data_IF_029553330752
#
_entry.id   IF_029553330752
#
_cell.length_a   1.000
_cell.length_b   1.000
_cell.length_c   1.000
_cell.angle_alpha   90.00
_cell.angle_beta   90.00
_cell.angle_gamma   90.00
#
_symmetry.space_group_name_H-M   'P 1'
#
loop_
_entity.id
_entity.type
_entity.pdbx_description
1 polymer ?
#
# COMPACT_ATOMS: atom_id res chain seq x y z
N UNK A 1 -18.79 -29.83 24.47
CA UNK A 1 -17.74 -30.13 24.61
C UNK A 1 -16.74 -29.51 23.88
N UNK A 2 -16.73 -27.77 24.07
CA UNK A 2 -15.80 -27.05 23.37
C UNK A 2 -14.50 -27.52 23.64
N UNK A 3 -13.28 -28.19 22.75
CA UNK A 3 -12.18 -28.03 22.36
C UNK A 3 -11.89 -26.86 22.62
N UNK A 4 -10.57 -26.97 23.55
CA UNK A 4 -9.76 -25.65 23.86
C UNK A 4 -9.19 -25.42 22.82
N UNK A 5 -9.49 -24.78 21.75
CA UNK A 5 -8.46 -24.23 20.78
C UNK A 5 -6.98 -24.18 21.60
N UNK A 6 -6.33 -25.27 21.33
CA UNK A 6 -4.67 -24.83 21.78
C UNK A 6 -4.10 -24.07 21.41
N UNK A 7 -3.28 -22.70 21.61
CA UNK A 7 -2.41 -21.63 21.85
C UNK A 7 -1.57 -22.18 21.20
N UNK A 8 -1.11 -22.96 20.06
CA UNK A 8 -0.13 -23.30 19.44
C UNK A 8 0.20 -21.77 18.67
N UNK A 9 2.19 -21.55 18.72
CA UNK A 9 2.03 -20.29 18.41
C UNK A 9 2.51 -20.20 16.98
N UNK A 10 2.61 -19.29 16.10
CA UNK A 10 3.30 -19.43 14.78
C UNK A 10 4.13 -19.66 15.00
N UNK A 11 4.76 -20.94 14.02
CA UNK A 11 6.03 -21.45 13.70
C UNK A 11 7.10 -20.48 12.56
N UNK A 12 8.24 -20.82 12.86
CA UNK A 12 9.10 -19.79 11.90
C UNK A 12 8.86 -19.32 10.71
N UNK A 13 8.13 -19.79 9.91
CA UNK A 13 7.66 -19.94 8.44
C UNK A 13 7.01 -18.52 8.53
N UNK A 14 5.83 -19.11 9.28
CA UNK A 14 4.75 -18.24 9.28
C UNK A 14 4.71 -17.24 10.00
N UNK A 15 5.77 -16.47 10.82
CA UNK A 15 6.49 -15.50 11.78
C UNK A 15 7.12 -14.41 10.34
N UNK A 16 7.76 -15.54 9.83
CA UNK A 16 8.96 -14.75 8.57
C UNK A 16 7.82 -14.25 8.01
N UNK A 17 6.47 -14.98 7.08
CA UNK A 17 5.90 -14.05 6.19
C UNK A 17 4.92 -13.58 6.47
N UNK A 18 4.74 -13.35 8.06
CA UNK A 18 3.69 -12.72 8.50
C UNK A 18 4.79 -11.23 8.62
N UNK A 19 5.74 -10.84 9.14
CA UNK A 19 6.75 -9.62 9.07
C UNK A 19 7.15 -9.43 8.00
N UNK A 20 7.30 -10.19 7.33
CA UNK A 20 7.66 -9.57 5.66
C UNK A 20 6.65 -8.85 4.68
N UNK A 21 5.02 -10.00 4.75
CA UNK A 21 4.22 -8.61 4.19
C UNK A 21 3.16 -8.17 4.85
N UNK A 22 3.15 -7.87 6.66
CA UNK A 22 2.99 -7.05 7.08
C UNK A 22 3.68 -5.90 6.63
N UNK A 23 5.36 -5.34 7.02
CA UNK A 23 5.82 -5.03 6.01
C UNK A 23 5.80 -4.22 4.76
N UNK A 24 5.43 -5.23 4.43
CA UNK A 24 5.19 -4.68 3.04
C UNK A 24 3.89 -3.96 2.76
N UNK A 25 2.85 -4.22 3.30
CA UNK A 25 1.35 -3.67 3.09
C UNK A 25 1.66 -2.23 4.14
N UNK A 26 2.60 -2.71 5.12
CA UNK A 26 2.73 -1.67 6.15
C UNK A 26 3.51 -0.02 5.40
N UNK A 27 4.23 -0.14 4.94
CA UNK A 27 5.00 0.65 4.12
C UNK A 27 4.97 1.03 3.28
N UNK A 28 4.16 0.29 2.06
CA UNK A 28 2.96 0.85 0.98
C UNK A 28 1.99 1.86 1.60
N UNK A 29 1.50 1.29 2.62
CA UNK A 29 -0.06 2.39 2.97
C UNK A 29 0.82 3.15 4.23
N UNK A 30 1.76 3.03 4.50
CA UNK A 30 2.04 4.58 5.37
C UNK A 30 2.50 5.23 4.20
N UNK A 31 3.10 5.24 2.81
CA UNK A 31 3.74 6.23 1.90
C UNK A 31 2.19 7.10 1.39
N UNK A 32 1.01 5.73 1.19
CA UNK A 32 -0.11 6.12 0.68
C UNK A 32 -0.58 7.27 1.66
N UNK A 33 -1.04 7.26 3.10
CA UNK A 33 -1.61 7.85 4.09
C UNK A 33 -0.99 9.18 4.22
N UNK A 34 0.59 9.31 4.00
CA UNK A 34 1.21 10.66 4.35
C UNK A 34 0.41 11.75 3.67
N UNK A 35 0.34 11.25 2.50
CA UNK A 35 -0.92 12.38 1.44
C UNK A 35 -1.79 12.96 1.99
N UNK A 36 -2.53 12.31 2.53
CA UNK A 36 -3.86 12.08 2.67
C UNK A 36 -4.36 13.66 3.60
N UNK A 37 -3.25 13.89 4.96
CA UNK A 37 -3.76 14.55 5.53
C UNK A 37 -3.78 16.34 4.95
N UNK A 38 -2.50 16.26 3.84
CA UNK A 38 -2.10 17.58 3.41
C UNK A 38 -2.30 17.73 1.90
N UNK A 39 -3.04 16.87 1.33
CA UNK A 39 -3.43 16.86 0.09
C UNK A 39 -3.85 18.21 -0.22
N UNK A 40 -5.38 18.49 0.38
CA UNK A 40 -6.06 19.51 -0.10
C UNK A 40 -5.18 20.69 0.23
N UNK A 41 -4.53 21.01 1.16
CA UNK A 41 -3.93 22.36 0.87
C UNK A 41 -3.02 22.58 0.09
N UNK A 42 -2.45 21.62 -0.51
CA UNK A 42 -0.95 21.78 -1.47
C UNK A 42 -1.34 21.53 -2.99
N UNK A 43 -2.82 20.84 -2.86
CA UNK A 43 -3.03 20.85 -4.15
C UNK A 43 -3.30 21.65 -4.99
N UNK A 44 -3.95 22.68 -4.06
CA UNK A 44 -4.62 24.02 -4.80
C UNK A 44 -3.84 25.28 -4.88
N UNK A 45 -2.39 24.47 -5.28
CA UNK A 45 -0.93 25.45 -5.53
C UNK A 45 -0.76 24.81 -7.31
N UNK A 46 -1.22 23.72 -7.53
CA UNK A 46 -1.24 23.03 -8.85
C UNK A 46 -1.63 23.54 -9.82
N UNK A 47 -1.02 23.91 -10.80
CA UNK A 47 -1.72 24.41 -12.05
C UNK A 47 -3.09 23.41 -12.26
N UNK A 48 -4.22 24.49 -13.05
CA UNK A 48 -5.13 23.56 -13.16
C UNK A 48 -6.24 23.07 -12.00
N UNK A 49 -5.93 23.32 -11.07
CA UNK A 49 -6.36 22.85 -9.89
C UNK A 49 -7.63 23.51 -9.67
N UNK A 50 -8.46 22.95 -8.96
CA UNK A 50 -10.13 23.29 -8.58
C UNK A 50 -10.64 22.19 -7.65
N UNK A 51 -11.36 22.36 -6.62
CA UNK A 51 -11.59 21.24 -5.93
C UNK A 51 -13.04 20.07 -6.24
N UNK A 52 -13.25 19.45 -7.49
CA UNK A 52 -13.84 18.87 -8.03
C UNK A 52 -12.77 17.98 -8.16
N UNK A 53 -11.78 18.71 -9.05
CA UNK A 53 -10.26 17.69 -9.73
C UNK A 53 -9.12 17.46 -8.56
N UNK A 54 -9.56 18.44 -7.34
CA UNK A 54 -8.56 17.79 -6.08
C UNK A 54 -9.38 16.47 -5.65
N UNK A 55 -10.56 16.39 -5.25
CA UNK A 55 -11.52 15.28 -5.24
C UNK A 55 -11.07 14.08 -6.03
N UNK A 56 -10.89 14.21 -7.32
CA UNK A 56 -10.81 13.23 -8.50
C UNK A 56 -9.53 13.14 -8.28
N UNK A 57 -8.59 13.63 -8.07
CA UNK A 57 -7.22 12.95 -7.44
C UNK A 57 -6.96 12.46 -6.33
N UNK A 58 -7.60 12.42 -5.20
CA UNK A 58 -7.92 11.75 -4.13
C UNK A 58 -8.79 10.75 -4.14
N UNK A 59 -9.36 10.25 -5.32
CA UNK A 59 -10.47 9.51 -5.50
C UNK A 59 -9.64 8.23 -6.46
N UNK A 60 -8.96 8.53 -7.65
CA UNK A 60 -8.68 7.92 -8.75
C UNK A 60 -8.12 6.55 -8.23
N UNK A 61 -7.51 6.92 -6.84
CA UNK A 61 -6.77 5.91 -6.25
C UNK A 61 -7.68 4.71 -6.04
N UNK A 62 -8.73 5.17 -5.61
CA UNK A 62 -9.67 3.96 -4.76
C UNK A 62 -10.44 3.47 -5.67
N UNK A 63 -10.85 4.65 -6.99
CA UNK A 63 -11.45 3.72 -8.36
C UNK A 63 -10.30 2.98 -8.86
N UNK A 64 -9.07 3.07 -9.29
CA UNK A 64 -8.26 2.10 -9.55
C UNK A 64 -8.14 0.47 -9.17
N UNK A 65 -8.07 0.93 -7.73
CA UNK A 65 -7.77 0.04 -6.80
C UNK A 65 -9.17 -1.38 -6.90
N UNK A 66 -10.25 -0.31 -6.62
CA UNK A 66 -11.61 -1.04 -6.78
C UNK A 66 -11.75 -1.87 -7.52
N UNK A 67 -11.54 -1.64 -8.53
CA UNK A 67 -11.44 -2.22 -10.47
C UNK A 67 -10.25 -3.18 -10.51
N UNK A 68 -9.30 -2.74 -10.11
CA UNK A 68 -8.08 -3.83 -10.64
C UNK A 68 -7.78 -5.11 -9.52
N UNK A 69 -8.72 -4.83 -7.98
CA UNK A 69 -8.15 -5.67 -6.83
C UNK A 69 -8.73 -7.18 -7.73
N UNK A 70 -9.85 -7.47 -8.15
CA UNK A 70 -9.87 -8.84 -8.35
C UNK A 70 -9.30 -9.13 -9.70
N UNK A 71 -9.24 -8.22 -10.74
CA UNK A 71 -8.39 -9.46 -11.61
C UNK A 71 -6.47 -9.25 -10.87
N UNK A 72 -5.89 -8.31 -10.59
CA UNK A 72 -4.77 -8.65 -10.04
C UNK A 72 -4.69 -10.04 -9.08
N UNK A 73 -5.89 -10.02 -8.00
CA UNK A 73 -6.14 -11.27 -7.20
C UNK A 73 -6.24 -12.79 -8.29
N UNK A 74 -7.26 -12.23 -9.68
CA UNK A 74 -7.04 -13.45 -10.54
C UNK A 74 -6.07 -13.87 -11.20
N UNK A 75 -5.04 -13.20 -11.36
CA UNK A 75 -3.66 -12.89 -12.57
C UNK A 75 -2.70 -13.70 -11.25
N UNK A 76 -2.81 -13.22 -9.80
CA UNK A 76 -1.89 -13.76 -9.33
C UNK A 76 -2.16 -15.71 -8.65
N UNK A 77 -3.15 -15.97 -8.83
CA UNK A 77 -3.82 -17.50 -8.51
C UNK A 77 -2.80 -17.95 -9.98
N UNK A 78 -3.08 -17.28 -11.00
CA UNK A 78 -2.41 -18.14 -12.64
C UNK A 78 -0.69 -17.84 -12.84
N UNK A 79 -0.54 -16.61 -12.60
CA UNK A 79 1.21 -16.25 -12.75
C UNK A 79 1.62 -16.53 -11.06
N UNK A 80 1.32 -16.44 -9.88
CA UNK A 80 2.57 -16.93 -8.58
C UNK A 80 1.73 -15.10 -8.44
N UNK A 81 2.15 -15.17 -6.92
CA UNK A 81 1.72 -14.25 -5.64
C UNK A 81 2.96 -13.18 -5.62
N UNK A 82 4.32 -14.03 -6.05
CA UNK A 82 5.24 -12.86 -5.86
C UNK A 82 5.58 -11.93 -7.32
N UNK A 83 5.21 -12.69 -8.38
CA UNK A 83 5.27 -11.60 -9.27
C UNK A 83 4.21 -10.47 -9.46
N UNK A 84 2.96 -10.89 -9.17
CA UNK A 84 2.29 -9.71 -9.05
C UNK A 84 2.09 -8.53 -8.02
N UNK A 85 2.60 -9.32 -6.29
CA UNK A 85 3.43 -8.36 -5.99
C UNK A 85 4.08 -7.27 -6.53
N UNK A 86 5.24 -7.80 -7.19
CA UNK A 86 6.24 -7.18 -7.60
C UNK A 86 5.46 -6.29 -8.72
N UNK A 87 4.65 -6.89 -9.68
CA UNK A 87 4.34 -5.91 -10.61
C UNK A 87 3.26 -4.80 -9.53
N UNK A 88 2.46 -5.37 -8.74
CA UNK A 88 2.04 -4.05 -8.05
C UNK A 88 2.63 -2.78 -7.30
N UNK A 89 3.39 -3.55 -6.97
CA UNK A 89 4.75 -2.18 -6.52
C UNK A 89 4.82 -1.19 -6.83
N UNK A 90 5.80 -2.24 -8.40
CA UNK A 90 6.35 -1.41 -9.41
C UNK A 90 5.41 -0.35 -10.17
N UNK A 91 4.58 -0.38 -9.97
CA UNK A 91 3.28 0.22 -10.87
C UNK A 91 2.88 1.47 -9.45
N UNK A 92 3.06 1.10 -8.29
CA UNK A 92 2.88 1.94 -7.53
C UNK A 92 3.91 2.77 -7.44
N UNK A 93 5.36 2.69 -7.41
CA UNK A 93 6.70 3.24 -7.61
C UNK A 93 6.33 4.47 -8.73
N UNK A 94 5.95 3.75 -9.86
CA UNK A 94 5.66 4.54 -10.87
C UNK A 94 4.42 5.76 -10.95
N UNK A 95 3.41 5.50 -10.50
CA UNK A 95 2.55 6.51 -9.93
C UNK A 95 2.89 7.31 -9.10
N UNK A 96 3.71 7.24 -8.19
CA UNK A 96 4.60 7.89 -7.18
C UNK A 96 5.35 8.88 -7.84
N UNK A 97 6.55 8.35 -8.32
CA UNK A 97 6.92 9.23 -9.22
C UNK A 97 6.49 10.01 -10.58
N UNK A 98 5.47 9.69 -11.27
CA UNK A 98 4.28 10.69 -12.00
C UNK A 98 4.00 11.46 -10.90
N UNK A 99 2.97 11.34 -10.42
CA UNK A 99 2.62 12.56 -9.19
C UNK A 99 3.79 13.48 -8.22
N UNK A 100 4.79 13.07 -8.31
CA UNK A 100 6.13 13.67 -7.81
C UNK A 100 6.61 14.50 -8.59
N UNK A 101 6.76 14.45 -10.36
CA UNK A 101 7.17 15.25 -11.61
C UNK A 101 6.21 16.32 -11.71
N UNK A 102 4.56 15.71 -11.27
CA UNK A 102 3.47 16.84 -12.15
C UNK A 102 3.17 17.77 -11.48
N UNK A 103 3.34 19.09 -12.42
CA UNK A 103 3.29 20.12 -11.97
C UNK A 103 1.75 20.98 -12.13
N UNK A 104 1.13 19.66 -12.44
CA UNK A 104 -0.58 20.06 -12.99
C UNK A 104 -1.25 19.13 -12.05
N UNK A 105 -2.51 19.59 -11.74
CA UNK A 105 -3.29 18.62 -11.19
C UNK A 105 -3.89 17.21 -11.78
N UNK A 106 -3.85 17.25 -13.27
CA UNK A 106 -4.05 16.17 -14.32
C UNK A 106 -3.14 15.08 -14.06
N UNK A 107 -1.89 15.58 -14.10
CA UNK A 107 0.12 14.82 -14.17
C UNK A 107 -0.40 14.35 -12.19
N UNK A 108 -1.11 14.80 -11.35
CA UNK A 108 -1.12 13.92 -9.97
C UNK A 108 -2.11 13.05 -10.07
N UNK A 109 -3.22 13.44 -10.31
CA UNK A 109 -4.51 12.12 -10.87
C UNK A 109 -4.53 11.21 -11.44
N UNK A 110 -3.30 11.18 -12.49
CA UNK A 110 -2.73 9.61 -13.15
C UNK A 110 -1.78 9.48 -12.67
N UNK A 111 -0.79 9.76 -11.82
CA UNK A 111 0.22 9.23 -10.62
C UNK A 111 -0.70 8.35 -9.26
N UNK A 112 -2.03 8.92 -9.61
CA UNK A 112 -2.66 8.72 -8.16
C UNK A 112 -3.53 7.16 -8.68
N UNK A 113 -4.05 7.58 -9.73
CA UNK A 113 -4.60 6.26 -10.62
C UNK A 113 -3.88 5.45 -10.88
N UNK A 114 -2.23 5.44 -11.09
CA UNK A 114 -1.09 4.56 -11.50
C UNK A 114 -0.88 4.03 -10.27
N UNK A 115 -0.62 4.57 -9.08
CA UNK A 115 -0.75 4.01 -7.72
C UNK A 115 -1.51 3.10 -6.90
N UNK A 116 -2.64 3.03 -7.53
CA UNK A 116 -4.15 2.39 -7.56
C UNK A 116 -4.19 1.26 -8.01
N UNK A 117 -3.51 1.36 -9.47
CA UNK A 117 -3.71 -0.11 -10.37
C UNK A 117 -2.58 -1.19 -9.75
N UNK A 118 -1.81 -0.61 -9.11
CA UNK A 118 -0.70 -1.82 -8.24
C UNK A 118 -1.85 -2.27 -6.96
N UNK A 119 -2.85 -2.60 -7.38
CA UNK A 119 -4.26 -3.45 -6.15
C UNK A 119 -3.24 -4.50 -5.47
N UNK A 120 -1.99 -4.73 -4.69
CA UNK A 120 -1.31 -5.60 -4.55
C UNK A 120 -2.28 -6.45 -2.70
N UNK A 121 -2.77 -5.36 -2.21
CA UNK A 121 -3.21 -5.65 -0.68
C UNK A 121 -3.94 -7.04 -1.01
N UNK A 122 -5.41 -7.45 -1.74
CA UNK A 122 -5.62 -8.74 -1.62
C UNK A 122 -4.30 -9.89 -2.27
N UNK A 123 -3.43 -9.52 -3.06
CA UNK A 123 -2.53 -10.69 -3.51
C UNK A 123 -1.95 -10.63 -1.99
N UNK A 124 -1.29 -10.19 -1.34
CA UNK A 124 -0.51 -10.01 -0.32
C UNK A 124 -1.27 -10.73 0.88
N UNK A 125 -2.26 -10.59 1.22
CA UNK A 125 -2.99 -11.09 1.88
C UNK A 125 -3.69 -12.90 2.21
N UNK A 126 -3.67 -13.29 0.60
CA UNK A 126 -3.57 -14.28 0.11
C UNK A 126 -2.62 -15.53 0.07
N UNK A 127 -1.42 -14.60 -0.22
CA UNK A 127 0.22 -14.99 0.03
C UNK A 127 -0.17 -15.38 1.53
N UNK A 128 -0.31 -14.24 2.30
CA UNK A 128 0.29 -14.74 3.92
C UNK A 128 -1.06 -15.83 4.35
N UNK A 129 -1.98 -16.07 3.64
CA UNK A 129 -3.08 -16.87 4.22
C UNK A 129 -2.45 -18.71 3.42
N UNK A 130 -2.27 -18.50 2.15
CA UNK A 130 -1.09 -19.64 1.89
C UNK A 130 -0.23 -20.10 2.55
N UNK A 131 0.26 -19.36 3.02
CA UNK A 131 1.79 -19.33 3.89
C UNK A 131 1.58 -19.62 5.72
N UNK A 132 0.22 -19.47 6.03
CA UNK A 132 -0.37 -19.91 7.08
C UNK A 132 -1.40 -20.83 7.48
N UNK A 133 -0.68 -21.85 8.33
CA UNK A 133 -2.07 -23.04 8.78
C UNK A 133 -3.40 -22.51 9.13
N UNK A 134 -4.31 -23.22 8.47
CA UNK A 134 -5.40 -22.73 8.87
C UNK A 134 -5.97 -22.37 10.30
N UNK A 135 -5.61 -22.74 11.13
CA UNK A 135 -5.48 -22.24 13.06
C UNK A 135 -4.92 -20.88 13.03
N UNK A 136 -4.15 -20.32 12.96
CA UNK A 136 -3.36 -19.84 12.64
C UNK A 136 -4.04 -18.03 11.71
N UNK A 137 -4.80 -18.40 10.35
CA UNK A 137 -4.50 -17.56 9.37
C UNK A 137 -5.43 -16.49 10.21
N UNK A 138 -6.69 -16.41 11.05
CA UNK A 138 -7.34 -15.45 11.69
C UNK A 138 -6.36 -14.24 12.59
N UNK A 139 -5.33 -15.17 13.24
CA UNK A 139 -4.34 -14.39 13.94
C UNK A 139 -3.72 -13.52 12.75
N UNK A 140 -3.03 -14.00 12.16
CA UNK A 140 -1.98 -13.46 11.13
C UNK A 140 -2.92 -12.49 10.04
N UNK A 141 -4.02 -12.50 10.12
CA UNK A 141 -4.43 -11.43 9.26
C UNK A 141 -4.86 -10.08 9.80
N UNK A 142 -5.26 -10.40 11.23
CA UNK A 142 -6.03 -9.65 12.56
C UNK A 142 -4.21 -8.95 12.71
N UNK A 143 -3.25 -9.41 12.43
CA UNK A 143 -1.50 -9.01 12.57
C UNK A 143 -1.14 -7.40 12.07
N UNK A 144 -1.43 -8.79 10.10
CA UNK A 144 -1.24 -7.29 9.06
C UNK A 144 -2.50 -6.51 9.25
N UNK A 145 -3.87 -6.74 9.45
CA UNK A 145 -4.73 -5.45 9.88
C UNK A 145 -4.00 -4.62 10.37
N UNK A 146 -3.29 -4.60 11.75
CA UNK A 146 -2.98 -3.99 12.82
C UNK A 146 -1.83 -2.95 12.23
N UNK A 147 -0.94 -3.79 12.06
CA UNK A 147 0.28 -3.17 10.84
C UNK A 147 -0.11 -1.62 9.85
N UNK A 148 -1.27 -2.43 9.00
CA UNK A 148 -2.01 -1.21 8.03
C UNK A 148 -2.62 -0.25 9.02
N UNK A 149 -3.30 -0.38 10.33
CA UNK A 149 -3.86 0.85 11.29
C UNK A 149 -2.77 1.26 12.01
N UNK A 150 -1.51 0.96 12.18
CA UNK A 150 -0.39 1.30 12.79
C UNK A 150 0.08 2.46 11.70
N UNK A 151 0.18 1.96 10.13
CA UNK A 151 0.53 2.88 9.46
C UNK A 151 0.14 4.07 9.17
N UNK A 152 -1.75 3.72 8.91
CA UNK A 152 -2.20 5.05 9.39
C UNK A 152 -2.01 5.97 10.02
N UNK A 153 -1.71 5.56 11.19
CA UNK A 153 -1.74 6.59 12.52
C UNK A 153 -0.56 7.38 12.57
N UNK A 154 0.61 6.35 12.21
CA UNK A 154 1.38 7.35 11.96
C UNK A 154 1.85 7.93 11.17
N UNK A 155 1.13 7.58 9.81
CA UNK A 155 1.39 8.73 8.48
C UNK A 155 0.70 9.99 8.68
N UNK A 156 -0.19 9.86 9.81
CA UNK A 156 -1.48 11.11 10.11
C UNK A 156 -0.06 12.15 10.90
N UNK A 157 0.19 11.64 11.63
CA UNK A 157 1.31 12.16 12.39
C UNK A 157 2.04 13.21 11.55
N UNK A 158 3.08 12.25 11.05
CA UNK A 158 4.01 11.79 10.41
C UNK A 158 4.29 13.07 8.51
N UNK A 159 3.12 13.01 8.23
CA UNK A 159 2.68 13.38 7.10
C UNK A 159 2.64 14.86 6.88
N UNK A 160 1.88 16.02 7.69
CA UNK A 160 1.90 17.19 8.03
C UNK A 160 3.33 17.36 8.44
N UNK A 161 4.09 16.95 9.42
CA UNK A 161 5.85 17.16 9.83
C UNK A 161 6.99 17.24 8.31
N UNK A 162 6.74 16.03 7.28
CA UNK A 162 7.52 15.89 6.49
C UNK A 162 6.75 16.36 5.16
N UNK A 163 5.58 16.96 4.78
CA UNK A 163 5.79 17.82 4.45
C UNK A 163 5.68 19.53 4.31
N UNK A 164 6.49 19.58 5.77
CA UNK A 164 7.05 21.21 5.93
C UNK A 164 8.29 21.15 5.44
N UNK A 165 8.81 19.63 5.65
CA UNK A 165 10.15 20.08 5.34
C UNK A 165 10.75 19.36 3.93
N UNK A 166 9.94 18.35 3.01
CA UNK A 166 10.01 17.98 1.67
C UNK A 166 9.06 18.72 0.97
N UNK A 167 8.04 19.28 1.23
CA UNK A 167 7.25 19.32 0.55
C UNK A 167 5.79 18.48 -0.33
N UNK A 168 4.92 18.98 -0.64
CA UNK A 168 4.21 17.98 -1.06
C UNK A 168 4.44 17.02 -2.41
N UNK A 169 5.73 17.28 -3.00
CA UNK A 169 5.71 16.28 -4.08
C UNK A 169 6.94 15.78 -3.38
N UNK A 170 7.47 15.62 -2.17
CA UNK A 170 9.10 14.59 -1.45
C UNK A 170 8.08 13.55 -1.14
N UNK A 171 6.53 13.77 -0.50
CA UNK A 171 5.61 12.97 0.04
C UNK A 171 5.69 11.94 -0.94
N UNK A 172 5.69 11.71 -2.42
CA UNK A 172 5.14 11.17 -3.21
C UNK A 172 6.48 10.57 -3.33
N UNK A 173 7.69 10.99 -3.60
CA UNK A 173 9.25 10.37 -3.70
C UNK A 173 9.22 9.57 -2.27
N UNK A 174 8.67 10.25 -1.05
CA UNK A 174 9.05 9.03 -0.37
C UNK A 174 8.12 7.37 -0.23
N UNK A 175 6.58 8.22 -0.48
CA UNK A 175 5.86 7.16 -0.89
C UNK A 175 6.07 5.86 -1.79
N UNK A 176 6.83 6.48 -3.22
CA UNK A 176 8.04 5.63 -3.90
C UNK A 176 8.65 4.86 -3.72
N UNK A 177 9.92 5.73 -2.64
CA UNK A 177 10.62 4.82 -2.32
C UNK A 177 10.52 4.17 -1.19
N UNK A 178 9.78 3.87 -0.34
CA UNK A 178 8.83 2.81 0.74
C UNK A 178 8.58 1.69 -0.06
N UNK A 179 7.64 1.85 -1.13
CA UNK A 179 7.06 1.00 -1.89
C UNK A 179 8.34 0.26 -2.97
N UNK A 180 9.46 0.85 -3.30
CA UNK A 180 10.80 0.43 -3.61
C UNK A 180 11.53 -1.04 -2.78
N UNK A 181 11.77 0.31 -1.46
CA UNK A 181 12.30 -0.93 -0.21
C UNK A 181 11.69 -1.90 0.05
N UNK A 182 10.41 -1.98 -0.20
CA UNK A 182 9.36 -3.70 -0.05
C UNK A 182 9.49 -4.24 -0.73
N UNK A 183 10.19 -4.07 -2.07
CA UNK A 183 10.60 -5.37 -2.73
C UNK A 183 11.85 -6.29 -2.35
N UNK A 184 12.70 -6.34 -2.27
CA UNK A 184 13.70 -7.61 -1.06
C UNK A 184 13.27 -8.22 -0.42
N UNK A 185 11.79 -7.94 0.63
CA UNK A 185 11.03 -8.47 0.96
C UNK A 185 10.34 -9.44 1.01
N UNK A 186 9.91 -9.28 -0.15
CA UNK A 186 8.97 -10.55 -1.12
C UNK A 186 10.17 -11.83 -1.61
N UNK A 187 10.89 -11.21 -1.93
CA UNK A 187 11.92 -11.76 -2.40
C UNK A 187 12.58 -12.65 -1.48
N UNK A 188 13.41 -12.12 -0.79
CA UNK A 188 14.34 -12.45 0.34
C UNK A 188 13.56 -13.58 1.45
N UNK A 189 12.59 -12.72 2.11
CA UNK A 189 11.89 -12.91 3.55
C UNK A 189 10.51 -13.96 2.90
N UNK A 190 9.71 -14.00 1.47
CA UNK A 190 8.63 -14.88 1.78
C UNK A 190 9.32 -15.79 0.68
#
# INVERSE_FOLDING_TARGET
SLKRVKNVPLNALERRSLAALSSVLGLRMFGLFLILPVFALYADGLSGSNAMLVGLALGAYGVTQALLQVPFGILSDRFGRKPLLTAGLLLFVLGSVVAAKAATIEGVIFGRALQGAGAISAVALALLADLTRVEQRTKAMALAGMSIGASFLAALILGPLLAESLGFQGLFWISGLLALAALPGIWWLV
#
